data_IF_491759108452
#
_entry.id   IF_491759108452
#
_cell.length_a   1.000
_cell.length_b   1.000
_cell.length_c   1.000
_cell.angle_alpha   90.00
_cell.angle_beta   90.00
_cell.angle_gamma   90.00
#
_symmetry.space_group_name_H-M   'P 1'
#
loop_
_entity.id
_entity.type
_entity.pdbx_description
1 polymer ?
#
# COMPACT_ATOMS: atom_id res chain seq x y z
N UNK A 1 49.51 34.00 -78.85
CA UNK A 1 48.22 33.51 -78.54
C UNK A 1 48.35 33.57 -76.70
N UNK A 2 47.52 33.86 -76.44
CA UNK A 2 47.75 33.82 -74.96
C UNK A 2 47.08 32.84 -73.78
N UNK A 3 47.46 32.49 -72.84
CA UNK A 3 46.81 31.59 -72.16
C UNK A 3 46.08 32.35 -71.29
N UNK A 4 44.76 31.59 -71.00
CA UNK A 4 43.92 32.34 -69.76
C UNK A 4 44.18 31.61 -68.30
N UNK A 5 44.34 32.42 -67.68
CA UNK A 5 44.28 32.22 -66.50
C UNK A 5 42.97 32.04 -65.15
N UNK A 6 42.98 30.87 -64.94
CA UNK A 6 41.94 30.20 -63.95
C UNK A 6 42.22 30.80 -62.85
N UNK A 7 41.03 31.39 -62.12
CA UNK A 7 41.14 31.68 -61.02
C UNK A 7 40.11 30.66 -59.76
N UNK A 8 41.31 30.48 -58.85
CA UNK A 8 40.96 29.48 -57.98
C UNK A 8 40.52 29.90 -56.63
N UNK A 9 38.91 30.36 -56.75
CA UNK A 9 37.95 30.63 -55.16
C UNK A 9 38.27 29.45 -53.97
N UNK A 10 39.04 30.00 -53.24
CA UNK A 10 39.42 29.31 -51.70
C UNK A 10 38.51 29.43 -50.74
N UNK A 11 37.21 28.32 -50.93
CA UNK A 11 36.28 28.48 -50.23
C UNK A 11 36.39 28.41 -48.39
N UNK A 12 36.82 29.10 -47.61
CA UNK A 12 36.84 28.91 -45.97
C UNK A 12 35.68 28.41 -45.13
N UNK A 13 35.17 27.14 -45.21
CA UNK A 13 34.52 26.42 -44.31
C UNK A 13 34.42 26.83 -42.78
N UNK A 14 33.98 27.78 -41.98
CA UNK A 14 33.86 28.19 -40.85
C UNK A 14 32.94 27.16 -40.44
N UNK A 15 34.08 26.08 -39.57
CA UNK A 15 33.28 24.90 -38.63
C UNK A 15 32.34 25.71 -37.25
N UNK A 16 31.52 26.06 -37.14
CA UNK A 16 30.66 26.38 -35.59
C UNK A 16 30.54 25.06 -34.80
N UNK A 17 31.27 25.30 -34.12
CA UNK A 17 31.30 24.87 -32.79
C UNK A 17 30.26 25.26 -32.36
N UNK A 18 29.08 24.24 -32.11
CA UNK A 18 28.12 25.12 -31.46
C UNK A 18 28.18 23.91 -29.66
N UNK A 19 28.94 24.64 -28.74
CA UNK A 19 29.25 23.77 -27.57
C UNK A 19 27.64 23.74 -27.10
N UNK A 20 27.13 22.56 -26.79
CA UNK A 20 25.54 22.53 -26.35
C UNK A 20 25.79 22.26 -25.18
N UNK A 21 25.21 23.46 -24.14
CA UNK A 21 24.82 23.43 -23.31
C UNK A 21 23.95 22.21 -22.80
N UNK A 22 24.24 21.44 -22.08
CA UNK A 22 23.85 20.49 -21.66
C UNK A 22 23.05 20.52 -19.89
N UNK A 23 21.30 21.20 -20.53
CA UNK A 23 19.91 21.38 -19.65
C UNK A 23 20.42 20.05 -19.05
N UNK A 24 20.60 20.30 -17.42
CA UNK A 24 20.01 19.64 -16.22
C UNK A 24 18.48 19.28 -16.76
N UNK A 25 17.97 17.93 -17.39
CA UNK A 25 16.42 17.83 -17.34
C UNK A 25 16.31 17.55 -15.62
N UNK A 26 15.40 18.71 -15.12
CA UNK A 26 14.80 18.01 -14.32
C UNK A 26 13.86 17.27 -14.60
N UNK A 27 13.98 15.88 -14.56
CA UNK A 27 12.82 15.22 -14.14
C UNK A 27 11.83 15.33 -13.56
N UNK A 28 10.59 15.91 -13.54
CA UNK A 28 9.79 16.18 -12.63
C UNK A 28 8.87 14.66 -12.95
N UNK A 29 9.07 14.06 -11.90
CA UNK A 29 8.10 12.83 -12.04
C UNK A 29 6.97 13.21 -11.28
N UNK A 30 6.43 13.30 -12.78
CA UNK A 30 4.57 13.91 -12.84
C UNK A 30 3.99 12.74 -12.43
N UNK A 31 3.25 12.57 -11.29
CA UNK A 31 2.59 11.83 -10.51
C UNK A 31 1.36 11.16 -11.97
N UNK A 32 1.15 10.38 -12.83
CA UNK A 32 -0.04 10.69 -13.95
C UNK A 32 -0.97 9.38 -13.06
N UNK A 33 -0.96 9.28 -12.22
CA UNK A 33 -2.06 8.42 -11.29
C UNK A 33 -2.55 9.23 -10.32
N UNK A 34 -4.16 9.38 -9.81
CA UNK A 34 -4.52 10.11 -8.30
C UNK A 34 -3.98 9.45 -7.41
N UNK A 35 -3.83 10.02 -6.44
CA UNK A 35 -3.27 9.88 -5.11
C UNK A 35 -4.32 8.97 -4.39
N UNK A 36 -4.00 7.48 -4.03
CA UNK A 36 -4.55 6.53 -3.23
C UNK A 36 -4.83 7.56 -1.84
N UNK A 37 -4.29 8.29 -0.74
CA UNK A 37 -4.01 9.14 0.03
C UNK A 37 -4.78 10.41 0.20
N UNK A 38 -5.95 10.58 0.72
CA UNK A 38 -6.43 11.84 0.78
C UNK A 38 -6.06 12.50 1.60
N UNK A 39 -6.13 14.08 2.48
CA UNK A 39 -6.24 14.47 3.00
C UNK A 39 -7.22 14.78 3.83
N UNK A 40 -7.36 14.93 4.99
CA UNK A 40 -8.25 14.91 6.00
C UNK A 40 -9.19 16.17 5.82
N UNK A 41 -8.36 16.98 5.64
CA UNK A 41 -9.37 18.29 5.15
C UNK A 41 -10.19 18.45 3.98
N UNK A 42 -9.30 17.53 3.10
CA UNK A 42 -10.19 17.34 2.01
C UNK A 42 -11.68 16.52 2.02
N UNK A 43 -11.61 15.70 2.74
CA UNK A 43 -12.96 15.09 3.12
C UNK A 43 -14.33 15.76 2.86
N UNK A 44 -14.40 16.88 3.44
CA UNK A 44 -15.76 17.97 3.22
C UNK A 44 -15.92 17.85 2.20
N UNK A 45 -14.70 18.13 1.02
CA UNK A 45 -15.77 18.05 -0.53
C UNK A 45 -15.47 17.24 -1.39
N UNK A 46 -16.13 15.78 -0.34
CA UNK A 46 -17.07 14.88 -0.81
C UNK A 46 -17.90 14.30 -0.08
N UNK A 47 -18.12 14.78 0.87
CA UNK A 47 -19.50 14.05 2.01
C UNK A 47 -20.91 14.91 0.77
N UNK A 48 -21.66 14.00 0.77
CA UNK A 48 -22.96 13.62 -0.19
C UNK A 48 -22.56 13.90 -1.35
N UNK A 49 -21.82 14.02 -2.15
CA UNK A 49 -21.38 13.97 -3.64
C UNK A 49 -22.35 12.44 -4.08
N UNK A 50 -23.09 12.99 -5.01
CA UNK A 50 -22.91 11.40 -5.68
C UNK A 50 -22.32 10.70 -6.53
N UNK A 51 -22.03 9.39 -6.45
CA UNK A 51 -21.30 8.63 -6.77
C UNK A 51 -19.56 8.23 -5.50
N UNK A 52 -20.02 8.94 -4.55
CA UNK A 52 -19.28 8.92 -3.38
C UNK A 52 -19.36 8.11 -2.10
N UNK A 53 -19.02 7.06 -1.61
CA UNK A 53 -19.13 6.51 -0.79
C UNK A 53 -18.33 6.70 0.31
N UNK A 54 -18.43 6.99 1.81
CA UNK A 54 -16.90 7.63 2.63
C UNK A 54 -17.45 6.40 3.41
N UNK A 55 -16.56 5.32 3.56
CA UNK A 55 -16.47 4.15 4.98
C UNK A 55 -15.69 4.43 6.33
N UNK A 56 -16.11 4.28 7.25
CA UNK A 56 -15.65 3.97 7.99
C UNK A 56 -15.19 2.22 8.70
N UNK A 57 -14.24 2.35 8.72
CA UNK A 57 -13.67 0.86 8.97
C UNK A 57 -13.44 0.53 10.30
N UNK A 58 -13.48 1.20 10.95
CA UNK A 58 -13.36 0.86 12.60
C UNK A 58 -15.18 -0.13 13.13
N UNK A 59 -14.67 -0.24 14.24
CA UNK A 59 -15.34 -1.27 15.36
C UNK A 59 -17.43 -0.82 14.99
N UNK A 60 -18.15 -1.16 15.00
CA UNK A 60 -19.35 -1.07 14.95
C UNK A 60 -19.51 0.07 16.22
N UNK A 61 -19.41 -0.08 17.18
CA UNK A 61 -19.21 0.41 18.64
C UNK A 61 -18.59 1.78 18.49
N UNK A 62 -17.03 1.53 18.01
CA UNK A 62 -16.33 2.96 17.59
C UNK A 62 -17.11 4.14 16.31
N UNK A 63 -17.74 3.36 15.18
CA UNK A 63 -19.09 4.07 14.51
C UNK A 63 -20.05 4.41 15.19
N UNK A 64 -20.33 3.70 15.94
CA UNK A 64 -22.01 4.43 17.07
C UNK A 64 -21.43 5.75 17.55
N UNK A 65 -20.34 5.65 18.90
CA UNK A 65 -20.19 6.35 19.02
C UNK A 65 -19.96 8.12 18.80
N UNK A 66 -19.58 7.71 17.44
CA UNK A 66 -19.16 9.09 16.36
C UNK A 66 -18.16 8.41 15.40
N UNK A 67 -19.38 9.34 13.94
CA UNK A 67 -18.23 9.03 12.39
C UNK A 67 -18.78 10.46 12.04
N UNK A 68 -18.16 10.19 10.17
CA UNK A 68 -18.23 11.68 9.91
C UNK A 68 -19.46 11.36 9.16
N UNK A 69 -20.50 12.39 8.87
CA UNK A 69 -21.89 12.58 8.60
C UNK A 69 -22.10 11.71 7.61
N UNK A 70 -22.87 10.31 7.59
CA UNK A 70 -23.21 10.09 5.59
C UNK A 70 -22.07 8.82 5.97
N UNK A 71 -21.33 8.65 6.20
CA UNK A 71 -20.22 7.47 6.44
C UNK A 71 -21.36 6.24 7.14
N UNK A 72 -20.94 5.25 6.11
CA UNK A 72 -21.43 3.35 6.25
C UNK A 72 -20.47 3.24 6.82
N UNK A 73 -20.96 2.46 7.72
CA UNK A 73 -19.75 1.58 8.67
C UNK A 73 -19.26 -0.07 7.67
N UNK A 74 -18.29 -0.38 7.68
CA UNK A 74 -17.74 -1.70 7.29
C UNK A 74 -16.19 -2.55 7.99
N UNK A 75 -17.00 -2.72 9.33
CA UNK A 75 -15.52 -3.09 10.30
C UNK A 75 -14.88 -4.12 8.92
N UNK A 76 -13.72 -4.01 9.69
CA UNK A 76 -12.58 -4.90 8.85
C UNK A 76 -12.80 -6.32 8.76
N UNK A 77 -13.49 -6.81 9.52
CA UNK A 77 -14.21 -8.10 10.20
C UNK A 77 -14.64 -8.69 8.99
N UNK A 78 -15.76 -7.57 8.23
CA UNK A 78 -16.12 -7.82 7.37
C UNK A 78 -15.92 -8.23 5.69
N UNK A 79 -14.84 -7.19 5.89
CA UNK A 79 -13.76 -7.94 4.32
C UNK A 79 -12.85 -8.99 4.84
N UNK A 80 -12.48 -9.69 5.86
CA UNK A 80 -11.71 -10.91 6.07
C UNK A 80 -11.92 -12.20 6.24
N UNK A 81 -11.39 -13.12 6.02
CA UNK A 81 -11.64 -14.31 6.69
C UNK A 81 -10.62 -14.70 7.34
N UNK A 82 -11.05 -15.86 8.30
CA UNK A 82 -9.70 -15.98 9.45
C UNK A 82 -9.83 -17.87 8.87
N UNK A 83 -9.52 -18.10 7.71
CA UNK A 83 -9.42 -19.71 7.02
C UNK A 83 -8.64 -19.16 6.09
N UNK A 84 -7.03 -19.91 6.19
CA UNK A 84 -6.63 -20.78 7.21
C UNK A 84 -6.14 -19.88 8.29
N UNK A 85 -5.44 -18.97 8.66
CA UNK A 85 -5.09 -18.27 9.54
C UNK A 85 -5.93 -16.52 9.65
N UNK A 86 -6.03 -16.07 10.04
CA UNK A 86 -6.71 -14.72 10.65
C UNK A 86 -6.45 -13.95 9.50
N UNK A 87 -7.34 -12.73 9.55
CA UNK A 87 -7.26 -12.10 8.25
C UNK A 87 -6.79 -11.67 7.08
N UNK A 88 -7.69 -13.22 6.49
CA UNK A 88 -6.86 -13.53 4.49
C UNK A 88 -8.57 -12.84 4.02
N UNK A 89 -7.82 -12.67 2.90
CA UNK A 89 -8.50 -12.06 1.58
C UNK A 89 -10.05 -12.50 1.90
N UNK A 90 -11.09 -12.14 1.61
CA UNK A 90 -12.15 -12.69 1.76
C UNK A 90 -12.78 -12.93 0.61
N UNK A 91 -13.69 -13.80 0.43
CA UNK A 91 -13.85 -14.32 -0.98
C UNK A 91 -14.85 -13.23 -1.56
N UNK A 92 -14.76 -13.60 -3.11
CA UNK A 92 -15.18 -12.65 -4.55
C UNK A 92 -16.80 -12.58 -3.98
N UNK A 93 -17.58 -13.67 -3.35
CA UNK A 93 -19.25 -13.33 -2.99
C UNK A 93 -19.38 -12.55 -2.16
N UNK A 94 -18.70 -12.94 -0.77
CA UNK A 94 -18.51 -11.78 0.31
C UNK A 94 -18.21 -10.53 0.46
N UNK A 95 -17.02 -10.13 -0.28
CA UNK A 95 -17.35 -8.75 -0.98
C UNK A 95 -18.03 -8.05 -1.84
N UNK A 96 -18.66 -8.86 -2.65
CA UNK A 96 -19.85 -8.27 -3.63
C UNK A 96 -20.79 -7.92 -2.78
N UNK A 97 -21.29 -9.09 -1.64
CA UNK A 97 -22.26 -8.58 -0.71
C UNK A 97 -21.94 -7.27 0.29
N UNK A 98 -20.96 -7.16 0.63
CA UNK A 98 -20.60 -6.15 1.52
C UNK A 98 -20.67 -5.36 0.92
N UNK A 99 -20.05 -4.79 -0.47
CA UNK A 99 -20.32 -3.56 -1.18
C UNK A 99 -21.39 -2.83 -1.27
N UNK A 100 -22.21 -4.02 -1.96
CA UNK A 100 -23.53 -4.08 -2.29
C UNK A 100 -24.78 -3.34 -1.61
N UNK A 101 -24.44 -3.87 -0.59
CA UNK A 101 -25.26 -3.80 0.80
C UNK A 101 -25.08 -2.36 1.10
N UNK A 102 -23.91 -1.90 1.16
CA UNK A 102 -23.53 -0.43 2.05
C UNK A 102 -23.44 0.57 0.36
N UNK A 103 -24.07 0.81 -0.50
CA UNK A 103 -24.36 1.38 -1.35
C UNK A 103 -23.12 1.37 -2.41
N UNK A 104 -22.30 0.87 -2.70
CA UNK A 104 -20.76 0.37 -3.51
C UNK A 104 -21.32 -0.49 -4.83
N UNK A 105 -21.06 0.76 -5.64
CA UNK A 105 -21.51 0.13 -7.10
C UNK A 105 -19.74 -0.19 -7.53
N UNK A 106 -19.05 -0.60 -8.60
CA UNK A 106 -18.46 -0.28 -9.74
C UNK A 106 -17.63 1.06 -10.01
N UNK A 107 -18.46 1.83 -10.29
CA UNK A 107 -18.28 3.27 -10.66
C UNK A 107 -18.36 4.04 -9.50
N UNK A 108 -18.65 3.60 -7.78
CA UNK A 108 -18.95 4.09 -7.02
C UNK A 108 -17.17 4.59 -6.21
N UNK A 109 -16.96 6.28 -5.87
CA UNK A 109 -15.77 6.27 -5.45
C UNK A 109 -15.51 6.20 -4.08
N UNK A 110 -14.95 5.17 -2.94
CA UNK A 110 -14.76 4.84 -2.12
C UNK A 110 -13.56 5.29 -1.50
N UNK A 111 -13.83 6.22 -0.42
CA UNK A 111 -13.46 6.74 0.51
C UNK A 111 -13.21 6.34 2.01
N UNK A 112 -12.34 5.78 2.14
CA UNK A 112 -12.31 5.04 3.80
C UNK A 112 -11.32 5.77 4.63
N UNK A 113 -11.70 5.67 5.94
CA UNK A 113 -10.88 5.88 7.17
C UNK A 113 -10.98 4.81 8.09
N UNK A 114 -10.54 4.89 8.74
CA UNK A 114 -10.48 4.07 10.37
C UNK A 114 -9.16 4.74 12.02
N UNK A 115 -8.93 4.56 12.56
CA UNK A 115 -8.24 5.29 13.83
C UNK A 115 -6.87 4.49 13.98
N UNK A 116 -6.26 3.56 13.10
CA UNK A 116 -4.92 3.44 12.68
C UNK A 116 -4.14 2.96 11.53
N UNK A 117 -5.00 3.06 10.05
CA UNK A 117 -4.88 2.93 8.78
C UNK A 117 -4.89 1.62 8.34
N UNK A 118 -5.01 0.31 9.48
CA UNK A 118 -4.73 -0.72 8.55
C UNK A 118 -6.57 -1.07 8.61
N UNK A 119 -7.28 -0.78 8.72
CA UNK A 119 -8.58 -0.86 8.52
C UNK A 119 -8.89 -0.71 7.08
N UNK A 120 -8.55 0.61 6.74
CA UNK A 120 -8.72 1.93 5.50
C UNK A 120 -7.87 1.52 4.22
N UNK A 121 -6.63 0.69 4.23
CA UNK A 121 -5.47 0.90 3.82
C UNK A 121 -6.27 -1.31 3.45
N UNK A 122 -6.60 -2.19 4.50
CA UNK A 122 -6.66 -3.41 4.01
C UNK A 122 -8.19 -3.16 3.30
N UNK A 123 -9.15 -2.83 3.36
CA UNK A 123 -10.11 -2.14 2.14
C UNK A 123 -9.68 -1.78 1.47
N UNK A 124 -9.01 -0.76 1.09
CA UNK A 124 -8.45 -0.51 -0.22
C UNK A 124 -7.49 -1.77 -1.06
N UNK A 125 -6.76 -2.38 -0.52
CA UNK A 125 -6.10 -3.48 -1.04
C UNK A 125 -7.00 -4.61 -1.22
N UNK A 126 -8.34 -4.71 -0.51
CA UNK A 126 -9.13 -5.86 -1.04
C UNK A 126 -9.93 -5.41 -2.38
N UNK A 127 -10.14 -3.93 -2.49
CA UNK A 127 -10.58 -3.78 -3.29
C UNK A 127 -10.32 -3.82 -4.68
N UNK A 128 -8.92 -3.54 -4.22
CA UNK A 128 -7.63 -3.78 -5.68
C UNK A 128 -7.37 -5.02 -5.99
N UNK A 129 -7.43 -5.81 -5.50
CA UNK A 129 -7.76 -7.66 -5.51
C UNK A 129 -9.13 -7.85 -6.69
N UNK A 130 -9.85 -7.30 -6.43
CA UNK A 130 -11.30 -7.63 -6.70
C UNK A 130 -11.64 -6.53 -7.90
N UNK A 131 -10.37 -5.82 -8.41
CA UNK A 131 -10.33 -4.89 -9.68
C UNK A 131 -11.01 -3.54 -9.65
N UNK A 132 -11.20 -3.13 -8.27
CA UNK A 132 -11.78 -1.57 -7.76
C UNK A 132 -11.16 -0.90 -7.74
N UNK A 133 -10.67 0.66 -8.40
CA UNK A 133 -9.16 1.15 -8.57
C UNK A 133 -10.03 2.43 -8.13
N UNK A 134 -11.05 3.04 -7.97
CA UNK A 134 -11.66 4.19 -7.54
C UNK A 134 -11.68 4.45 -6.10
N UNK A 135 -10.39 4.19 -4.85
CA UNK A 135 -10.80 4.20 -3.80
C UNK A 135 -9.50 4.78 -3.40
N UNK A 136 -9.44 5.70 -2.03
CA UNK A 136 -8.86 6.57 -1.36
C UNK A 136 -8.85 5.96 0.39
N UNK A 137 -7.52 6.18 0.69
CA UNK A 137 -7.40 6.20 2.34
C UNK A 137 -7.54 7.44 2.77
N UNK A 138 -8.23 8.04 4.21
CA UNK A 138 -8.00 9.80 4.71
C UNK A 138 -6.92 9.18 5.23
N UNK A 139 -6.16 10.40 5.48
CA UNK A 139 -4.75 10.39 5.54
C UNK A 139 -5.03 10.77 6.98
N UNK A 140 -4.12 10.47 8.88
CA UNK A 140 -4.27 10.74 9.87
C UNK A 140 -5.91 10.10 10.03
N UNK A 141 -6.26 9.54 9.62
CA UNK A 141 -7.56 8.81 9.72
C UNK A 141 -8.61 9.57 10.96
N UNK A 142 -9.42 8.72 11.37
CA UNK A 142 -10.54 9.30 12.50
C UNK A 142 -9.70 10.47 13.37
N UNK A 143 -8.91 10.36 13.77
CA UNK A 143 -8.10 11.58 14.92
C UNK A 143 -8.11 13.05 13.83
N UNK A 144 -6.96 12.80 12.93
CA UNK A 144 -7.32 13.77 12.00
C UNK A 144 -8.42 14.29 11.26
N UNK A 145 -9.61 13.18 11.27
CA UNK A 145 -11.26 14.15 10.52
C UNK A 145 -11.48 15.23 11.76
N UNK A 146 -11.28 14.15 13.05
CA UNK A 146 -12.09 15.25 14.40
C UNK A 146 -11.34 16.65 14.35
N UNK A 147 -10.00 16.50 14.46
CA UNK A 147 -9.70 17.94 14.37
C UNK A 147 -9.89 18.74 13.21
N UNK A 148 -10.51 18.53 12.09
CA UNK A 148 -10.81 19.05 11.06
C UNK A 148 -12.05 19.78 11.37
N UNK A 149 -12.90 19.76 11.98
CA UNK A 149 -14.30 20.50 12.67
C UNK A 149 -15.45 19.89 10.95
N UNK A 150 -15.11 18.54 11.31
CA UNK A 150 -16.11 18.19 10.10
C UNK A 150 -17.21 17.71 11.17
N UNK A 151 -18.43 17.66 10.61
CA UNK A 151 -19.58 16.94 11.35
C UNK A 151 -19.79 15.63 11.33
N UNK A 152 -19.76 15.38 13.06
CA UNK A 152 -20.12 13.95 12.77
C UNK A 152 -21.02 13.95 13.96
N UNK A 153 -21.73 12.24 13.64
CA UNK A 153 -23.06 11.71 13.67
C UNK A 153 -22.88 10.50 14.63
N UNK A 154 -23.59 10.16 14.99
CA UNK A 154 -24.45 8.98 15.77
C UNK A 154 -25.21 8.07 14.89
N UNK A 155 -26.23 8.88 14.03
CA UNK A 155 -27.07 8.35 13.35
C UNK A 155 -26.81 7.17 12.03
N UNK A 156 -27.12 6.19 12.13
CA UNK A 156 -26.88 4.86 11.64
C UNK A 156 -27.27 5.46 9.72
N UNK A 157 -26.05 5.29 9.11
CA UNK A 157 -26.61 5.08 7.72
C UNK A 157 -27.23 4.19 7.12
N UNK A 158 -28.45 4.34 6.21
CA UNK A 158 -29.18 3.30 5.46
C UNK A 158 -28.74 2.78 4.04
N UNK A 159 -28.19 3.34 3.26
CA UNK A 159 -27.82 3.37 2.07
C UNK A 159 -28.61 2.17 0.91
N UNK A 160 -28.71 2.53 -0.19
CA UNK A 160 -29.75 2.31 -0.84
C UNK A 160 -28.31 0.96 -1.61
N UNK A 161 -29.08 -0.07 -1.71
CA UNK A 161 -28.11 -1.41 -1.71
C UNK A 161 -27.87 -1.17 -3.80
N UNK A 162 -26.96 -1.14 -3.79
CA UNK A 162 -25.79 -1.47 -5.05
C UNK A 162 -25.59 -2.60 -5.69
N UNK A 163 -25.19 -2.85 -7.15
CA UNK A 163 -24.28 -3.84 -7.56
C UNK A 163 -23.25 -3.63 -7.68
N UNK A 164 -22.59 -4.68 -7.11
CA UNK A 164 -20.77 -4.54 -7.29
C UNK A 164 -20.92 -5.95 -8.17
N UNK A 165 -19.79 -6.27 -8.88
CA UNK A 165 -19.47 -6.94 -9.13
C UNK A 165 -17.73 -7.04 -9.08
N UNK A 166 -17.43 -7.94 -8.03
CA UNK A 166 -15.68 -8.43 -8.28
C UNK A 166 -15.66 -9.20 -9.38
N UNK A 167 -13.83 -8.99 -10.20
CA UNK A 167 -13.66 -9.66 -10.80
C UNK A 167 -12.71 -10.76 -9.56
N UNK A 168 -12.11 -11.63 -10.74
CA UNK A 168 -11.16 -12.62 -9.89
C UNK A 168 -10.06 -11.97 -9.32
N UNK A 169 -9.81 -12.26 -8.08
CA UNK A 169 -8.63 -11.72 -7.39
C UNK A 169 -7.55 -11.92 -8.40
N UNK A 170 -6.69 -10.52 -8.34
CA UNK A 170 -5.44 -10.25 -8.82
C UNK A 170 -4.43 -10.46 -8.31
N UNK A 171 -3.54 -11.61 -9.01
CA UNK A 171 -2.32 -12.22 -8.96
C UNK A 171 -0.99 -11.18 -8.31
N UNK A 172 -1.43 -10.17 -9.12
CA UNK A 172 -0.07 -9.44 -9.13
C UNK A 172 -0.20 -8.37 -7.77
N UNK A 173 -1.13 -8.68 -7.11
CA UNK A 173 -0.76 -8.25 -5.47
C UNK A 173 -0.87 -8.83 -4.67
N UNK A 174 -1.20 -10.47 -4.65
CA UNK A 174 -0.42 -11.17 -3.97
C UNK A 174 0.01 -12.31 -4.01
N UNK A 175 1.07 -12.81 -2.76
CA UNK A 175 2.34 -13.52 -2.91
C UNK A 175 1.44 -15.09 -2.01
N UNK A 176 1.82 -15.73 -2.16
CA UNK A 176 1.68 -17.35 -1.99
C UNK A 176 2.79 -17.79 -0.65
N UNK A 177 2.57 -19.01 -0.04
CA UNK A 177 3.35 -19.63 0.76
C UNK A 177 4.76 -19.71 -0.16
N UNK A 178 4.44 -20.59 -0.66
CA UNK A 178 4.60 -21.68 -1.53
C UNK A 178 5.98 -20.12 -2.51
N UNK A 179 5.62 -18.97 -3.02
CA UNK A 179 6.51 -18.20 -3.66
C UNK A 179 7.73 -17.70 -2.66
N UNK A 180 7.09 -17.57 -0.99
CA UNK A 180 7.79 -16.95 0.26
C UNK A 180 8.98 -18.09 -0.08
N UNK A 181 8.30 -19.68 0.21
CA UNK A 181 9.43 -20.40 0.22
C UNK A 181 10.29 -20.97 -0.80
N UNK A 182 10.10 -20.44 -1.96
CA UNK A 182 10.58 -20.40 -3.40
C UNK A 182 11.79 -19.51 -3.36
N UNK A 183 11.69 -18.29 -3.08
CA UNK A 183 12.30 -17.37 -2.28
C UNK A 183 13.43 -17.53 -1.19
N UNK A 184 13.00 -18.47 -0.33
CA UNK A 184 13.70 -18.43 0.63
C UNK A 184 15.06 -19.53 0.31
N UNK A 185 14.39 -20.64 -0.71
CA UNK A 185 15.27 -21.65 -1.11
C UNK A 185 16.48 -21.18 -2.22
N UNK A 186 15.81 -20.44 -2.94
CA UNK A 186 16.88 -19.80 -4.45
C UNK A 186 16.41 -18.12 -4.40
N UNK A 187 17.25 -17.34 -3.69
CA UNK A 187 16.99 -16.08 -3.39
C UNK A 187 17.28 -15.24 -5.03
N UNK A 188 16.60 -14.48 -4.99
CA UNK A 188 16.48 -13.68 -6.10
C UNK A 188 16.64 -11.76 -5.68
N UNK A 189 17.90 -11.70 -5.77
CA UNK A 189 18.11 -10.21 -5.38
C UNK A 189 17.49 -9.36 -5.88
N UNK A 190 16.64 -9.78 -6.80
CA UNK A 190 15.61 -8.13 -6.82
C UNK A 190 14.11 -8.38 -6.61
N UNK A 191 14.02 -9.47 -5.82
CA UNK A 191 13.32 -9.99 -5.20
C UNK A 191 13.54 -9.36 -3.34
N UNK A 192 12.22 -8.92 -2.90
CA UNK A 192 12.40 -8.35 -1.31
C UNK A 192 11.52 -8.85 -0.70
N UNK A 193 11.31 -9.88 0.20
CA UNK A 193 10.75 -10.13 0.99
C UNK A 193 11.03 -9.37 2.40
N UNK A 194 9.82 -8.22 2.30
CA UNK A 194 9.84 -7.41 3.55
C UNK A 194 9.15 -7.64 4.79
N UNK A 195 9.67 -7.49 6.48
CA UNK A 195 9.12 -8.09 7.56
C UNK A 195 8.79 -6.74 7.53
N UNK A 196 7.42 -6.38 7.81
CA UNK A 196 6.78 -5.02 8.35
C UNK A 196 5.92 -4.83 9.53
N UNK A 197 6.81 -5.77 10.71
CA UNK A 197 6.26 -6.64 12.01
C UNK A 197 6.97 -5.05 12.78
N UNK A 198 6.78 -5.20 14.40
CA UNK A 198 7.91 -4.21 14.88
C UNK A 198 8.97 -5.46 15.09
N UNK A 199 10.24 -4.52 15.50
CA UNK A 199 11.33 -4.98 15.85
C UNK A 199 11.20 -5.57 17.31
N UNK A 200 10.36 -6.22 18.00
CA UNK A 200 10.44 -6.54 19.05
C UNK A 200 9.77 -8.25 18.50
N UNK A 201 8.20 -8.42 17.73
CA UNK A 201 8.49 -9.51 17.21
C UNK A 201 9.30 -10.14 16.46
N UNK A 202 9.92 -9.13 15.50
CA UNK A 202 11.41 -9.90 14.86
C UNK A 202 12.17 -10.26 15.66
N UNK A 203 12.41 -9.92 16.58
CA UNK A 203 13.85 -10.54 17.78
C UNK A 203 13.43 -11.61 18.81
N UNK A 204 11.70 -11.35 19.09
CA UNK A 204 11.51 -12.49 20.06
C UNK A 204 10.57 -13.96 19.33
N UNK A 205 10.54 -14.10 17.90
CA UNK A 205 10.04 -15.18 17.41
C UNK A 205 10.90 -15.20 16.04
N UNK A 206 11.66 -14.92 15.44
CA UNK A 206 12.63 -14.57 14.63
C UNK A 206 11.91 -14.05 13.51
N UNK A 207 12.01 -14.67 12.24
CA UNK A 207 11.72 -14.16 10.78
C UNK A 207 11.72 -14.93 9.75
N UNK A 208 11.05 -14.36 8.52
CA UNK A 208 11.16 -15.54 7.10
C UNK A 208 12.94 -15.27 7.00
N UNK A 209 13.43 -16.18 6.74
CA UNK A 209 14.76 -16.14 6.15
C UNK A 209 14.63 -14.92 4.89
N UNK A 210 15.96 -14.85 4.90
CA UNK A 210 16.36 -13.73 4.12
C UNK A 210 15.28 -12.30 3.75
N UNK A 211 14.52 -12.23 4.82
CA UNK A 211 13.54 -11.08 4.93
C UNK A 211 14.90 -10.00 5.42
N UNK A 212 14.37 -8.71 4.90
CA UNK A 212 14.28 -7.37 5.23
C UNK A 212 13.59 -6.80 6.17
N UNK A 213 13.81 -5.95 7.34
CA UNK A 213 13.27 -5.85 8.42
C UNK A 213 12.92 -4.16 8.43
N UNK A 214 11.35 -3.90 8.13
CA UNK A 214 11.08 -2.42 8.25
C UNK A 214 9.88 -1.91 8.97
N UNK A 215 9.91 -1.94 9.62
CA UNK A 215 8.72 -1.61 11.03
C UNK A 215 7.90 -0.55 10.29
N UNK A 216 6.57 -1.02 10.29
CA UNK A 216 5.48 -0.46 9.09
C UNK A 216 4.76 1.36 9.79
N UNK A 217 5.71 1.24 11.16
CA UNK A 217 5.90 2.68 11.71
C UNK A 217 6.52 3.75 11.07
N UNK A 218 7.69 3.06 10.42
CA UNK A 218 8.47 3.78 9.93
C UNK A 218 7.97 4.66 8.82
N UNK A 219 6.71 4.21 8.26
CA UNK A 219 5.68 4.98 6.89
C UNK A 219 5.32 6.49 7.40
N UNK A 220 5.13 6.22 8.67
CA UNK A 220 4.62 7.44 9.74
C UNK A 220 5.32 8.46 10.27
N UNK A 221 4.60 9.61 10.32
CA UNK A 221 5.13 10.95 10.63
C UNK A 221 4.84 10.38 12.05
N UNK A 222 5.30 10.65 13.49
CA UNK A 222 4.82 10.11 14.89
C UNK A 222 4.37 11.01 15.64
N UNK A 223 3.64 12.18 15.27
CA UNK A 223 3.10 13.15 15.83
C UNK A 223 1.45 12.81 15.80
N UNK A 224 1.39 13.16 14.14
CA UNK A 224 -0.04 13.02 14.11
C UNK A 224 -0.25 11.81 13.17
N UNK A 225 0.56 10.76 12.96
CA UNK A 225 0.01 9.13 12.34
C UNK A 225 -0.16 9.40 11.10
N UNK A 226 0.16 10.37 10.14
CA UNK A 226 -0.19 11.10 8.55
C UNK A 226 0.92 10.13 8.28
N UNK A 227 0.76 10.05 6.54
CA UNK A 227 2.32 9.40 5.58
C UNK A 227 3.12 9.84 5.67
N UNK A 228 4.20 9.82 5.49
CA UNK A 228 5.01 10.09 5.07
C UNK A 228 5.13 10.60 3.61
N UNK A 229 5.48 11.43 3.27
CA UNK A 229 6.06 12.31 1.77
C UNK A 229 6.55 11.34 1.00
N UNK A 230 5.92 11.30 0.12
CA UNK A 230 6.72 10.27 -0.89
C UNK A 230 8.02 9.95 -1.13
N UNK A 231 8.58 11.29 -1.05
CA UNK A 231 9.93 11.80 -1.74
C UNK A 231 10.73 10.96 -0.29
N UNK A 232 10.07 11.31 1.06
CA UNK A 232 10.92 10.76 2.49
C UNK A 232 11.12 9.28 2.11
N UNK A 233 9.71 8.65 1.35
CA UNK A 233 9.46 7.34 1.64
C UNK A 233 10.41 6.60 0.88
N UNK A 234 10.75 7.27 -0.56
CA UNK A 234 11.71 6.95 -1.34
C UNK A 234 13.10 6.55 -0.58
N UNK A 235 13.55 7.34 -0.13
CA UNK A 235 14.88 7.66 0.30
C UNK A 235 15.15 6.91 2.08
N UNK A 236 13.81 6.28 2.55
CA UNK A 236 13.85 5.52 3.85
C UNK A 236 14.02 4.07 2.96
N UNK A 237 13.55 3.88 2.21
CA UNK A 237 13.55 2.41 1.60
C UNK A 237 14.78 2.58 0.50
N UNK A 238 15.32 2.90 0.04
CA UNK A 238 16.72 3.15 -0.79
C UNK A 238 17.77 3.26 -0.10
N UNK A 239 17.61 3.71 0.87
CA UNK A 239 18.98 3.67 1.98
C UNK A 239 19.06 2.17 2.66
N UNK A 240 17.98 1.21 3.01
CA UNK A 240 17.61 -0.24 2.82
C UNK A 240 17.68 -0.75 1.41
N UNK A 241 18.17 0.08 0.57
CA UNK A 241 18.24 -1.37 -0.59
C UNK A 241 17.22 -1.75 -1.56
N UNK A 242 16.59 -0.90 -0.98
CA UNK A 242 14.70 -1.55 -1.67
C UNK A 242 14.30 0.00 -2.54
N UNK A 243 14.12 -0.48 -3.77
CA UNK A 243 14.67 0.12 -4.93
C UNK A 243 12.72 -0.04 -5.82
N UNK A 244 12.56 1.45 -6.49
CA UNK A 244 11.13 0.98 -7.04
C UNK A 244 10.90 -0.49 -8.02
N UNK A 245 12.26 -0.78 -8.69
CA UNK A 245 12.21 -1.61 -9.39
C UNK A 245 12.44 -2.88 -9.07
N UNK A 246 12.24 -3.14 -7.96
CA UNK A 246 12.32 -4.48 -7.04
C UNK A 246 10.93 -4.73 -7.22
N UNK A 247 10.85 -6.31 -7.08
CA UNK A 247 9.73 -6.99 -6.43
C UNK A 247 9.86 -7.18 -4.88
N UNK A 248 8.79 -6.56 -4.39
CA UNK A 248 8.15 -6.72 -2.95
C UNK A 248 7.39 -7.50 -2.49
N UNK A 249 7.89 -7.85 -1.46
CA UNK A 249 6.34 -9.06 -0.87
C UNK A 249 6.55 -8.79 0.14
N UNK A 250 5.61 -7.86 0.53
CA UNK A 250 5.19 -7.29 2.29
C UNK A 250 4.56 -8.71 2.97
N UNK A 251 5.14 -8.84 4.43
CA UNK A 251 4.55 -9.41 5.00
C UNK A 251 4.42 -8.92 6.47
N UNK A 252 3.36 -9.50 7.17
CA UNK A 252 3.77 -8.98 9.04
C UNK A 252 3.05 -9.75 9.69
N UNK A 253 2.32 -9.82 10.43
CA UNK A 253 1.87 -11.26 11.68
C UNK A 253 0.75 -11.74 11.31
N UNK A 254 0.05 -11.07 10.66
CA UNK A 254 -1.75 -11.36 10.10
C UNK A 254 -2.02 -9.99 8.95
N UNK A 255 -0.92 -9.81 7.96
CA UNK A 255 -1.34 -8.97 6.90
C UNK A 255 -2.45 -7.57 7.11
N UNK A 256 -2.29 -7.52 7.80
CA UNK A 256 -3.36 -5.96 8.32
C UNK A 256 -2.35 -4.61 8.07
N UNK A 257 -0.62 -4.88 8.86
CA UNK A 257 -0.25 -3.80 9.22
C UNK A 257 0.58 -3.66 7.73
N UNK A 258 0.78 -5.03 6.45
CA UNK A 258 1.47 -4.86 5.25
C UNK A 258 0.55 -4.03 4.70
N UNK A 259 -0.60 -3.74 4.85
CA UNK A 259 -1.79 -2.94 3.65
C UNK A 259 -1.49 -1.32 3.79
N UNK A 260 -1.21 -0.97 4.87
CA UNK A 260 -1.08 0.63 4.81
C UNK A 260 0.50 1.03 4.02
N UNK A 261 1.75 -0.28 4.55
CA UNK A 261 3.09 0.35 3.46
C UNK A 261 2.35 -0.55 1.86
N UNK A 262 2.20 -0.97 1.71
CA UNK A 262 1.51 -1.49 0.29
C UNK A 262 1.36 -0.34 -0.54
N UNK A 263 -0.16 0.71 0.54
CA UNK A 263 -0.46 1.97 0.26
C UNK A 263 0.83 2.88 -0.56
N UNK A 264 1.82 3.05 1.09
CA UNK A 264 2.47 4.07 0.84
C UNK A 264 3.53 3.83 -0.01
N UNK A 265 4.01 2.76 -0.54
CA UNK A 265 4.84 2.08 -1.53
C UNK A 265 4.23 2.55 -2.78
N UNK A 266 2.97 2.28 -3.11
CA UNK A 266 2.12 2.28 -3.97
C UNK A 266 2.20 4.01 -4.53
N UNK A 267 2.07 5.28 -3.40
CA UNK A 267 1.88 6.14 -3.82
C UNK A 267 3.84 7.07 -4.31
N UNK A 268 4.66 6.04 -3.27
CA UNK A 268 5.92 6.47 -3.76
C UNK A 268 6.43 6.03 -5.17
N UNK A 269 5.68 5.50 -5.38
CA UNK A 269 5.73 4.94 -7.36
C UNK A 269 6.36 3.63 -7.27
N UNK A 270 6.57 2.72 -6.36
CA UNK A 270 6.66 1.49 -6.34
C UNK A 270 5.05 0.30 -7.17
N UNK A 271 5.41 -0.59 -7.92
CA UNK A 271 4.23 -0.51 -8.79
C UNK A 271 4.34 -2.57 -8.85
N UNK A 272 5.59 -3.10 -8.42
CA UNK A 272 5.56 -4.56 -8.27
C UNK A 272 5.87 -4.56 -6.67
N UNK A 273 4.57 -4.98 -6.34
CA UNK A 273 4.44 -4.94 -4.52
C UNK A 273 3.00 -5.80 -4.35
N UNK A 274 3.70 -6.92 -3.59
CA UNK A 274 2.66 -7.97 -3.29
C UNK A 274 2.86 -8.19 -2.22
N UNK A 275 1.09 -8.82 -1.12
CA UNK A 275 0.85 -9.31 0.09
C UNK A 275 0.75 -10.38 0.17
N UNK A 276 2.01 -10.83 0.91
CA UNK A 276 1.61 -12.35 1.31
C UNK A 276 0.91 -12.45 2.31
N UNK A 277 -0.82 -12.54 2.25
CA UNK A 277 -1.59 -12.56 2.88
C UNK A 277 -1.82 -13.24 3.79
N UNK A 278 -1.22 -14.68 4.49
CA UNK A 278 -1.20 -15.90 5.25
C UNK A 278 -0.08 -15.18 6.35
N UNK A 279 0.77 -14.53 5.71
CA UNK A 279 1.78 -13.56 6.57
C UNK A 279 2.55 -14.29 7.58
N UNK A 280 2.95 -14.03 8.80
CA UNK A 280 4.14 -14.91 9.47
C UNK A 280 3.46 -15.80 9.83
N UNK A 281 2.23 -15.46 10.48
CA UNK A 281 1.28 -16.29 11.23
C UNK A 281 0.98 -18.17 10.43
N UNK A 282 0.98 -17.63 9.23
CA UNK A 282 0.69 -19.02 8.30
C UNK A 282 2.30 -19.41 8.21
N UNK A 283 3.24 -18.29 8.10
CA UNK A 283 4.64 -19.04 7.89
C UNK A 283 5.44 -20.10 9.09
N UNK A 284 4.88 -18.97 10.29
CA UNK A 284 5.17 -20.55 11.57
C UNK A 284 4.59 -21.04 11.76
N UNK A 285 3.16 -21.68 11.83
CA UNK A 285 2.45 -22.46 11.66
C UNK A 285 2.56 -24.01 10.86
N UNK A 286 3.19 -23.62 9.76
CA UNK A 286 3.68 -24.80 9.37
C UNK A 286 5.11 -25.16 9.40
N UNK A 287 5.31 -26.07 10.41
CA UNK A 287 6.28 -26.74 11.08
C UNK A 287 7.47 -27.53 10.05
N UNK A 288 7.58 -27.22 8.72
CA UNK A 288 8.08 -27.16 7.40
C UNK A 288 9.04 -26.35 7.08
N UNK A 289 8.30 -25.02 7.42
CA UNK A 289 8.75 -23.89 6.46
C UNK A 289 10.44 -23.07 8.01
N UNK A 290 11.52 -22.76 7.43
CA UNK A 290 12.79 -22.88 8.24
C UNK A 290 12.31 -20.82 8.74
N UNK A 291 12.46 -20.77 10.30
CA UNK A 291 12.56 -19.70 10.86
C UNK A 291 14.48 -19.13 11.09
N UNK A 292 14.27 -18.18 10.36
CA UNK A 292 15.84 -17.30 10.83
C UNK A 292 15.73 -16.32 12.52
N UNK A 293 16.46 -16.70 13.54
CA UNK A 293 16.63 -15.76 14.55
C UNK A 293 17.50 -14.82 14.17
N UNK A 294 17.41 -13.53 14.27
CA UNK A 294 18.11 -12.41 13.79
C UNK A 294 19.63 -12.23 15.06
N UNK A 295 20.82 -11.67 14.19
CA UNK A 295 21.60 -11.58 15.54
C UNK A 295 21.46 -11.05 16.44
N UNK A 296 21.30 -11.35 18.18
CA UNK A 296 21.27 -10.45 19.10
C UNK A 296 19.93 -10.81 19.47
N UNK A 297 19.29 -11.99 19.16
CA UNK A 297 17.56 -12.57 19.65
C UNK A 297 18.31 -13.40 20.78
N UNK A 298 16.98 -13.08 21.70
CA UNK A 298 17.22 -14.21 22.72
C UNK A 298 16.96 -15.66 22.04
N UNK A 299 17.54 -16.20 23.30
CA UNK A 299 16.82 -17.64 22.69
C UNK A 299 15.86 -17.88 23.25
N UNK A 300 15.17 -18.34 22.05
CA UNK A 300 14.03 -18.63 22.13
C UNK A 300 13.54 -19.68 24.03
N UNK A 301 12.96 -19.51 24.78
CA UNK A 301 12.45 -20.38 25.43
C UNK A 301 11.80 -21.55 25.17
N UNK A 302 12.50 -22.93 25.64
CA UNK A 302 12.34 -24.02 25.31
C UNK A 302 10.40 -24.14 25.68
N UNK A 303 10.07 -24.82 24.55
CA UNK A 303 8.37 -25.12 24.81
C UNK A 303 8.73 -25.85 25.72
N UNK A 304 8.35 -26.24 26.97
CA UNK A 304 8.21 -27.10 27.90
C UNK A 304 6.93 -28.06 27.05
N UNK A 305 7.39 -29.16 26.57
CA UNK A 305 6.84 -30.36 26.54
C UNK A 305 5.69 -30.95 27.62
N UNK A 306 4.57 -30.60 27.60
CA UNK A 306 3.60 -31.04 28.60
C UNK A 306 2.35 -31.63 28.40
#
# INVERSE_FOLDING_TARGET
MRPHAGKIALFLVFALFAVGIGGCSSHTFVQTEPSLILGAKELSGYIGKDGVVIVDTRSADEYAAGHVQGAVNIPTEDIVINVPVKNMLTSQKKIEKVMGSNGISNSTMVIAYDSNKMGASRLLWTLFMYGHRDVKVVDGGFNALSACNLTLSTESVSPQEAVFTAREPASNWLATQEEVLAQVNAPDDNRILLDVRSMEEYYEVGKVPTSVMMDYNTNFFSGDQTFKTTDITKINYMEEGIFPENEIILYCQTSLRAAPVFVQLYEAGYRNIRIYDGAYLEWSSNSGNPIEMPAGSAAPAAKDAS
#
